data_IF_332570156572
#
_entry.id   IF_332570156572
#
_cell.length_a   1.000
_cell.length_b   1.000
_cell.length_c   1.000
_cell.angle_alpha   90.00
_cell.angle_beta   90.00
_cell.angle_gamma   90.00
#
_symmetry.space_group_name_H-M   'P 1'
#
loop_
_entity.id
_entity.type
_entity.pdbx_description
1 polymer ?
#
# COMPACT_ATOMS: atom_id res chain seq x y z
N UNK A 1 0.85 0.87 -10.75
CA UNK A 1 0.25 0.30 -11.78
C UNK A 1 -0.17 2.04 -13.04
N UNK A 2 0.10 1.02 -14.66
CA UNK A 2 -0.14 1.68 -15.53
C UNK A 2 -1.09 1.00 -16.34
N UNK A 3 -2.13 1.50 -16.90
CA UNK A 3 -3.06 1.16 -17.86
C UNK A 3 -3.19 1.52 -18.93
N UNK A 4 -3.08 0.84 -19.98
CA UNK A 4 -2.81 1.10 -21.61
C UNK A 4 -4.02 0.59 -21.67
N UNK A 5 -4.76 1.44 -22.87
CA UNK A 5 -6.30 1.50 -23.61
C UNK A 5 -5.53 1.16 -25.00
N UNK A 6 -6.03 -0.65 -24.94
CA UNK A 6 -6.23 -1.29 -26.15
C UNK A 6 -6.91 -1.23 -27.12
N UNK A 7 -8.02 -1.21 -26.78
CA UNK A 7 -9.30 -0.92 -27.58
C UNK A 7 -10.29 -0.30 -27.05
N UNK A 8 -10.99 1.10 -27.42
CA UNK A 8 -12.10 1.71 -27.12
C UNK A 8 -11.42 2.80 -26.41
N UNK A 9 -10.50 3.76 -27.33
CA UNK A 9 -9.98 5.12 -26.72
C UNK A 9 -10.53 5.91 -26.86
N UNK A 10 -11.43 6.24 -27.53
CA UNK A 10 -12.39 7.16 -27.80
C UNK A 10 -13.89 7.24 -26.64
N UNK A 11 -13.96 5.96 -26.68
CA UNK A 11 -15.22 5.11 -25.36
C UNK A 11 -14.44 5.67 -23.84
N UNK A 12 -13.06 5.50 -23.42
CA UNK A 12 -12.58 5.96 -22.91
C UNK A 12 -12.09 7.20 -22.28
N UNK A 13 -11.76 7.79 -23.39
CA UNK A 13 -11.73 10.00 -23.52
C UNK A 13 -13.46 10.53 -23.37
N UNK A 14 -14.35 10.19 -23.85
CA UNK A 14 -15.69 10.70 -23.72
C UNK A 14 -15.77 10.45 -21.78
N UNK A 15 -15.62 9.09 -21.33
CA UNK A 15 -15.81 8.63 -19.87
C UNK A 15 -14.93 9.34 -19.06
N UNK A 16 -13.85 9.87 -19.60
CA UNK A 16 -12.89 11.12 -18.43
C UNK A 16 -13.37 12.14 -18.54
N UNK A 17 -13.35 12.74 -19.64
CA UNK A 17 -13.81 13.73 -19.74
C UNK A 17 -15.11 14.17 -19.35
N UNK A 18 -16.36 13.14 -18.97
CA UNK A 18 -17.44 13.31 -18.02
C UNK A 18 -17.06 13.16 -16.39
N UNK A 19 -15.81 12.59 -15.71
CA UNK A 19 -15.76 12.09 -14.61
C UNK A 19 -15.78 10.78 -14.67
N UNK A 20 -16.25 10.15 -14.82
CA UNK A 20 -17.03 8.64 -15.03
C UNK A 20 -16.14 7.92 -13.50
N UNK A 21 -16.90 7.92 -12.74
CA UNK A 21 -15.98 6.51 -11.73
C UNK A 21 -15.75 5.32 -11.93
N UNK A 22 -16.33 4.60 -13.02
CA UNK A 22 -15.63 3.82 -13.11
C UNK A 22 -16.16 3.26 -14.75
N UNK A 23 -15.05 2.41 -15.48
CA UNK A 23 -15.12 1.97 -16.94
C UNK A 23 -15.59 1.22 -17.06
N UNK A 24 -16.25 0.49 -18.03
CA UNK A 24 -16.42 -0.96 -17.86
C UNK A 24 -15.31 -1.40 -18.90
N UNK A 25 -14.98 -2.45 -18.85
CA UNK A 25 -14.02 -3.26 -19.90
C UNK A 25 -13.28 -4.24 -19.48
N UNK A 26 -12.66 -5.13 -20.22
CA UNK A 26 -11.67 -6.04 -19.80
C UNK A 26 -10.16 -5.51 -19.56
N UNK A 27 -9.84 -6.19 -18.80
CA UNK A 27 -7.96 -5.88 -18.28
C UNK A 27 -7.64 -7.04 -18.31
N UNK A 28 -6.39 -7.02 -19.17
CA UNK A 28 -5.67 -8.26 -19.24
C UNK A 28 -4.31 -7.43 -18.51
N UNK A 29 -3.73 -8.01 -17.62
CA UNK A 29 -2.64 -8.09 -16.88
C UNK A 29 -1.60 -8.83 -17.07
N UNK A 30 -0.66 -8.00 -17.49
CA UNK A 30 0.64 -8.53 -18.07
C UNK A 30 1.57 -8.92 -16.80
N UNK A 31 1.76 -10.28 -16.37
CA UNK A 31 2.78 -10.41 -15.39
C UNK A 31 4.15 -10.76 -16.20
N UNK A 32 5.44 -10.31 -15.21
CA UNK A 32 6.72 -10.23 -15.25
C UNK A 32 6.89 -11.73 -14.80
N UNK A 33 8.14 -12.51 -15.58
CA UNK A 33 8.37 -13.41 -15.20
C UNK A 33 9.70 -13.19 -13.87
N UNK A 34 9.57 -14.14 -12.81
CA UNK A 34 10.07 -14.45 -11.27
C UNK A 34 11.06 -13.98 -11.71
N UNK A 35 11.93 -12.66 -10.75
CA UNK A 35 13.41 -12.45 -10.73
C UNK A 35 13.99 -12.02 -9.02
N UNK A 36 15.14 -12.16 -9.34
CA UNK A 36 15.46 -11.59 -7.88
C UNK A 36 15.37 -10.59 -7.63
N UNK A 37 15.47 -9.12 -8.20
CA UNK A 37 14.95 -7.92 -7.97
C UNK A 37 14.09 -7.66 -6.71
N UNK A 38 14.10 -6.61 -6.18
CA UNK A 38 13.03 -5.93 -5.02
C UNK A 38 11.64 -5.86 -5.44
N UNK A 39 11.55 -5.39 -6.29
CA UNK A 39 10.13 -4.78 -7.06
C UNK A 39 9.34 -5.94 -7.68
N UNK A 40 10.08 -7.01 -8.11
CA UNK A 40 9.44 -7.85 -8.66
C UNK A 40 9.05 -8.96 -7.24
N UNK A 41 9.45 -9.06 -6.40
CA UNK A 41 9.33 -10.02 -5.01
C UNK A 41 8.15 -8.95 -4.52
N UNK A 42 8.29 -8.26 -4.44
CA UNK A 42 7.41 -6.93 -3.94
C UNK A 42 5.94 -7.40 -4.90
N UNK A 43 6.06 -7.30 -6.05
CA UNK A 43 4.90 -7.73 -6.96
C UNK A 43 4.28 -9.00 -7.30
N UNK A 44 5.44 -9.55 -6.49
CA UNK A 44 4.76 -11.34 -6.29
C UNK A 44 4.05 -11.53 -5.24
N UNK A 45 4.49 -10.92 -4.28
CA UNK A 45 3.36 -10.32 -3.01
C UNK A 45 2.10 -10.20 -3.35
N UNK A 46 2.16 -8.48 -3.75
CA UNK A 46 1.02 -8.09 -4.30
C UNK A 46 -0.43 -9.12 -5.00
N UNK A 47 0.39 -10.15 -5.66
CA UNK A 47 -0.28 -10.76 -6.43
C UNK A 47 -1.12 -11.82 -5.82
N UNK A 48 -0.07 -12.43 -4.61
CA UNK A 48 -0.89 -13.80 -3.50
C UNK A 48 -1.52 -12.83 -2.53
N UNK A 49 -1.36 -11.36 -2.11
CA UNK A 49 -2.40 -10.32 -1.54
C UNK A 49 -3.46 -10.38 -2.26
N UNK A 50 -3.49 -10.03 -3.76
CA UNK A 50 -4.60 -9.54 -4.71
C UNK A 50 -5.36 -11.20 -4.79
N UNK A 51 -4.81 -11.93 -4.65
CA UNK A 51 -6.12 -13.50 -4.57
C UNK A 51 -7.08 -13.16 -3.67
N UNK A 52 -6.70 -13.21 -2.38
CA UNK A 52 -6.87 -12.81 -1.14
C UNK A 52 -8.14 -11.65 -1.02
N UNK A 53 -7.35 -10.85 -1.12
CA UNK A 53 -8.37 -9.19 -0.67
C UNK A 53 -8.90 -8.69 -1.99
N UNK A 54 -8.87 -9.26 -2.95
CA UNK A 54 -9.02 -8.12 -4.39
C UNK A 54 -8.86 -6.83 -4.35
N UNK A 55 -7.61 -6.10 -3.99
CA UNK A 55 -7.04 -4.98 -3.27
C UNK A 55 -6.15 -4.66 -4.66
N UNK A 56 -5.81 -3.59 -5.32
CA UNK A 56 -4.93 -3.44 -6.07
C UNK A 56 -4.74 -1.97 -6.07
N UNK A 57 -5.59 -1.26 -4.83
CA UNK A 57 -4.28 0.42 -5.15
C UNK A 57 -3.76 0.34 -3.95
N UNK A 58 -3.40 -0.66 -2.97
CA UNK A 58 -2.42 -0.55 -2.10
C UNK A 58 -1.30 -0.69 -2.88
N UNK A 59 0.29 -0.32 -2.40
CA UNK A 59 1.65 0.12 -2.71
C UNK A 59 2.36 0.06 -1.57
N UNK A 60 3.50 -1.00 -1.54
CA UNK A 60 4.19 -1.24 -0.65
C UNK A 60 5.88 -0.89 -1.30
N UNK A 61 6.68 -0.11 -0.58
CA UNK A 61 7.84 -0.11 -1.11
C UNK A 61 9.21 -1.15 -0.73
N UNK A 62 8.39 -2.29 0.18
CA UNK A 62 9.34 -3.02 1.09
C UNK A 62 8.31 -4.36 1.22
N UNK A 63 9.40 -5.43 0.79
CA UNK A 63 9.15 -6.75 1.39
C UNK A 63 8.52 -6.80 2.53
N UNK A 64 7.17 -7.98 2.73
CA UNK A 64 6.75 -8.37 3.78
C UNK A 64 5.90 -7.06 4.08
N UNK A 65 4.95 -6.63 3.88
CA UNK A 65 4.31 -4.87 3.34
C UNK A 65 2.88 -5.98 3.33
N UNK A 66 2.74 -6.78 2.05
CA UNK A 66 1.45 -7.45 2.70
C UNK A 66 0.71 -8.56 3.35
N UNK A 67 1.90 -9.22 3.69
CA UNK A 67 1.74 -10.17 5.02
C UNK A 67 1.43 -9.77 6.19
N UNK A 68 2.06 -8.57 6.49
CA UNK A 68 1.68 -7.36 7.51
C UNK A 68 0.24 -6.69 7.54
N UNK A 69 0.29 -6.16 6.12
CA UNK A 69 -1.28 -5.45 6.37
C UNK A 69 -2.50 -6.66 6.30
N UNK A 70 -2.61 -7.89 6.11
CA UNK A 70 -3.46 -9.02 6.37
C UNK A 70 -3.13 -9.27 7.23
N UNK A 71 -2.12 -8.97 8.49
CA UNK A 71 -1.79 -9.50 10.07
C UNK A 71 -3.04 -7.97 10.93
N UNK A 72 -2.61 -6.91 10.35
CA UNK A 72 -2.66 -6.10 11.08
C UNK A 72 -4.12 -5.62 10.74
N UNK A 73 -4.87 -6.07 9.83
CA UNK A 73 -6.13 -5.70 9.50
C UNK A 73 -6.50 -7.28 10.19
N UNK A 74 -6.56 -7.80 10.81
CA UNK A 74 -6.92 -9.21 11.73
C UNK A 74 -7.60 -10.20 11.08
N UNK A 75 -6.32 -10.47 9.78
CA UNK A 75 -6.76 -11.56 9.20
C UNK A 75 -5.85 -12.55 8.82
N UNK A 76 -6.01 -13.95 9.02
CA UNK A 76 -5.28 -14.90 9.35
C UNK A 76 -4.85 -14.93 7.95
N UNK A 77 -3.66 -16.04 7.80
CA UNK A 77 -3.01 -16.41 6.93
C UNK A 77 -3.40 -17.15 5.61
N UNK A 78 -3.58 -16.86 4.40
CA UNK A 78 -4.53 -17.16 3.80
C UNK A 78 -6.17 -17.26 3.40
N UNK A 79 -6.39 -16.04 4.62
CA UNK A 79 -8.19 -15.52 4.91
C UNK A 79 -8.31 -14.76 3.49
N UNK A 80 -9.28 -15.12 2.83
CA UNK A 80 -10.21 -13.85 1.74
C UNK A 80 -10.68 -12.64 2.59
N UNK A 81 -10.50 -11.76 2.02
CA UNK A 81 -11.39 -10.37 2.22
C UNK A 81 -13.00 -10.26 1.76
N UNK A 82 -13.98 -10.56 2.74
CA UNK A 82 -15.03 -10.09 2.61
C UNK A 82 -15.20 -8.57 1.52
N UNK A 83 -16.54 -8.66 1.08
CA UNK A 83 -17.13 -7.18 0.27
C UNK A 83 -16.94 -6.07 1.40
N UNK A 84 -17.32 -6.53 3.01
CA UNK A 84 -17.21 -5.65 4.11
C UNK A 84 -16.06 -5.25 4.65
N UNK A 85 -15.53 -6.20 4.56
CA UNK A 85 -13.81 -5.96 4.63
C UNK A 85 -13.22 -5.05 3.77
N UNK A 86 -13.21 -5.11 2.20
CA UNK A 86 -13.17 -4.32 1.62
C UNK A 86 -13.64 -3.00 1.22
N UNK A 87 -14.55 -2.59 1.79
CA UNK A 87 -15.28 -1.54 1.81
C UNK A 87 -14.43 -0.82 2.97
N UNK A 88 -14.74 -0.97 3.96
CA UNK A 88 -14.51 -0.59 5.27
C UNK A 88 -12.46 -0.16 4.77
N UNK A 89 -12.16 -1.09 4.21
CA UNK A 89 -10.04 -0.37 3.83
C UNK A 89 -10.04 0.36 2.67
N UNK A 90 -10.97 0.04 1.93
CA UNK A 90 -11.19 1.33 1.04
C UNK A 90 -11.40 2.45 1.64
N UNK A 91 -12.31 2.74 2.45
CA UNK A 91 -13.17 4.13 3.42
C UNK A 91 -11.80 4.08 4.01
N UNK A 92 -10.74 3.71 4.87
CA UNK A 92 -9.67 3.98 5.83
C UNK A 92 -8.81 4.28 4.65
N UNK A 93 -8.28 3.58 3.88
CA UNK A 93 -7.27 4.29 3.15
C UNK A 93 -7.26 5.46 2.24
N UNK A 94 -8.56 5.55 1.60
CA UNK A 94 -8.63 6.87 1.51
C UNK A 94 -8.76 8.07 1.58
N UNK A 95 -9.35 7.88 3.50
CA UNK A 95 -9.45 8.74 4.23
C UNK A 95 -7.73 9.17 4.76
N UNK A 96 -6.51 7.62 5.34
CA UNK A 96 -5.44 7.94 5.24
C UNK A 96 -4.89 8.54 4.23
N UNK A 97 -4.72 8.25 3.05
CA UNK A 97 -3.93 8.55 2.13
C UNK A 97 -4.04 10.41 1.67
N UNK A 98 -5.54 10.27 1.89
CA UNK A 98 -5.42 11.81 1.24
C UNK A 98 -4.91 12.90 2.66
N UNK A 99 -4.87 12.52 3.95
CA UNK A 99 -4.12 13.43 5.07
C UNK A 99 -2.54 13.23 4.92
N UNK A 100 -2.46 11.41 4.49
CA UNK A 100 -0.88 11.62 4.61
C UNK A 100 -0.56 12.43 3.71
N UNK A 101 -0.93 12.75 2.46
CA UNK A 101 -0.34 13.71 1.42
C UNK A 101 -0.75 14.98 1.66
N UNK A 102 -1.83 15.52 2.28
CA UNK A 102 -1.65 16.41 3.25
C UNK A 102 -0.87 17.19 4.31
N UNK A 103 -0.28 16.32 4.84
CA UNK A 103 0.98 16.30 5.67
C UNK A 103 1.81 16.80 4.84
N UNK A 104 2.61 16.59 3.30
CA UNK A 104 3.49 16.31 2.90
C UNK A 104 4.25 15.17 2.58
N UNK A 105 3.47 14.00 2.73
CA UNK A 105 3.51 12.23 2.33
C UNK A 105 4.58 12.19 1.30
N UNK A 106 4.67 12.90 0.51
CA UNK A 106 4.99 12.94 -1.25
C UNK A 106 6.42 13.27 -1.04
N UNK A 107 7.01 14.23 0.06
CA UNK A 107 8.32 14.63 0.34
C UNK A 107 8.88 13.63 0.53
N UNK A 108 8.12 12.58 1.21
CA UNK A 108 9.00 10.95 2.00
C UNK A 108 9.71 9.86 1.33
N UNK A 109 9.16 9.89 0.07
CA UNK A 109 9.54 9.26 -0.93
C UNK A 109 8.77 7.73 -0.10
N UNK A 110 8.22 7.55 0.86
CA UNK A 110 7.23 6.41 1.28
C UNK A 110 6.19 5.91 0.78
N UNK A 111 5.32 5.21 0.32
CA UNK A 111 3.94 4.95 0.05
C UNK A 111 3.51 5.33 1.02
N UNK A 112 1.59 5.18 1.03
CA UNK A 112 1.23 6.00 1.97
C UNK A 112 0.67 4.25 2.54
N UNK A 113 0.88 3.46 2.06
CA UNK A 113 0.93 1.80 2.09
C UNK A 113 1.85 1.50 3.15
N UNK A 114 3.22 1.88 3.04
CA UNK A 114 4.27 1.87 4.19
C UNK A 114 4.00 2.96 5.19
N UNK A 115 3.11 3.92 5.18
CA UNK A 115 2.84 4.81 6.60
C UNK A 115 2.20 4.39 7.08
N UNK A 116 0.61 3.52 6.36
CA UNK A 116 -0.18 3.29 7.23
C UNK A 116 -0.03 1.69 7.72
N UNK A 117 0.83 0.96 7.86
CA UNK A 117 1.55 -0.30 8.51
C UNK A 117 2.36 0.23 10.10
N UNK A 118 2.66 1.61 9.69
CA UNK A 118 3.03 2.23 10.97
C UNK A 118 1.75 2.64 12.08
N UNK A 119 0.83 2.89 11.19
CA UNK A 119 -0.10 3.83 11.52
C UNK A 119 -1.35 2.79 12.32
N UNK A 120 -1.33 1.76 11.51
CA UNK A 120 -2.15 0.03 12.03
C UNK A 120 -1.45 -0.57 13.41
N UNK A 121 -0.10 -0.61 13.48
CA UNK A 121 0.62 -1.04 14.36
C UNK A 121 0.31 -0.40 15.61
N UNK A 122 -0.40 1.01 15.82
CA UNK A 122 -0.09 1.52 16.79
C UNK A 122 -1.74 1.71 17.11
N UNK A 123 -2.66 2.24 15.93
CA UNK A 123 -3.99 1.98 16.20
C UNK A 123 -5.00 0.98 15.27
N UNK A 124 -5.78 -0.04 16.13
CA UNK A 124 -6.28 -1.11 15.88
C UNK A 124 -6.85 -0.48 14.67
N UNK A 125 -6.81 -1.62 13.93
CA UNK A 125 -7.65 -1.63 12.86
C UNK A 125 -9.23 -1.44 12.71
N UNK A 126 -9.69 -2.22 13.87
CA UNK A 126 -11.49 -2.01 14.21
C UNK A 126 -11.56 -0.33 14.71
N UNK A 127 -10.82 -0.15 15.26
CA UNK A 127 -11.29 1.05 15.75
C UNK A 127 -10.68 2.51 14.49
N UNK A 128 -9.82 2.02 13.96
CA UNK A 128 -9.32 2.80 12.84
C UNK A 128 -10.02 3.44 11.14
N UNK A 129 -10.91 2.07 11.52
CA UNK A 129 -11.82 2.05 10.28
C UNK A 129 -13.60 2.91 10.53
N UNK A 130 -13.40 3.21 12.24
CA UNK A 130 -14.50 4.15 12.47
C UNK A 130 -14.00 5.17 12.83
N UNK A 131 -12.73 6.01 12.70
CA UNK A 131 -12.53 7.17 12.78
C UNK A 131 -13.06 7.85 11.74
N UNK A 132 -13.14 9.50 11.77
CA UNK A 132 -13.12 10.59 11.27
C UNK A 132 -12.24 10.89 10.58
N UNK A 133 -12.13 11.42 9.37
CA UNK A 133 -10.89 12.75 8.84
C UNK A 133 -10.21 13.20 9.46
N UNK A 134 -10.79 13.83 10.48
CA UNK A 134 -10.27 15.04 11.56
C UNK A 134 -9.30 14.03 12.92
N UNK A 135 -9.86 13.20 13.20
CA UNK A 135 -8.99 11.72 13.87
C UNK A 135 -7.90 11.19 12.96
N UNK A 136 -8.06 10.71 11.89
CA UNK A 136 -7.30 9.95 11.49
C UNK A 136 -5.88 11.27 10.94
N UNK A 137 -6.04 12.70 10.78
CA UNK A 137 -5.33 13.30 10.65
C UNK A 137 -4.42 13.78 11.77
N UNK A 138 -5.18 13.89 12.92
CA UNK A 138 -4.92 14.34 14.19
C UNK A 138 -3.78 13.27 14.78
N UNK A 139 -4.18 12.02 14.23
CA UNK A 139 -3.61 10.61 14.76
C UNK A 139 -2.13 10.52 14.18
N UNK A 140 -2.65 10.59 12.79
CA UNK A 140 -0.98 11.24 11.62
C UNK A 140 0.09 11.62 12.51
N UNK A 141 -0.67 13.18 12.63
CA UNK A 141 0.33 14.06 12.86
C UNK A 141 1.12 13.77 14.45
N UNK A 142 0.37 12.86 15.37
CA UNK A 142 1.06 12.46 16.26
C UNK A 142 2.22 11.24 16.09
N UNK A 143 2.04 10.74 14.91
CA UNK A 143 3.10 9.77 14.65
C UNK A 143 3.98 9.80 13.50
N UNK A 144 4.19 10.89 12.66
CA UNK A 144 4.49 11.72 12.26
C UNK A 144 5.80 12.06 12.04
N UNK A 145 6.89 12.09 13.28
CA UNK A 145 8.33 11.69 13.45
C UNK A 145 8.74 10.06 13.54
N UNK A 146 7.97 9.67 13.87
CA UNK A 146 7.80 7.71 13.20
C UNK A 146 8.24 7.80 12.00
N UNK A 147 7.04 7.83 10.71
CA UNK A 147 6.48 7.96 9.96
C UNK A 147 8.00 7.99 8.98
N UNK A 148 8.65 9.70 9.27
CA UNK A 148 9.40 10.13 8.70
C UNK A 148 10.87 9.26 9.19
N UNK A 149 11.46 8.72 10.20
CA UNK A 149 12.52 7.54 10.57
C UNK A 149 12.47 6.62 9.65
N UNK A 150 11.27 6.30 9.19
CA UNK A 150 11.53 5.20 8.22
C UNK A 150 12.05 5.75 6.58
N UNK A 151 12.01 6.54 6.62
CA UNK A 151 12.81 7.16 5.52
C UNK A 151 14.39 7.45 5.45
N UNK A 152 14.99 7.36 6.47
CA UNK A 152 16.46 7.40 6.94
C UNK A 152 16.67 5.90 7.31
N UNK A 153 18.27 5.93 5.82
CA UNK A 153 18.39 4.74 6.09
C UNK A 153 19.91 4.17 7.41
N UNK A 154 19.70 5.05 8.04
CA UNK A 154 20.57 4.75 9.03
C UNK A 154 19.87 4.62 10.40
N UNK A 155 18.19 5.14 10.67
CA UNK A 155 17.55 5.45 12.15
C UNK A 155 17.76 4.32 12.46
N UNK A 156 17.53 3.14 11.34
CA UNK A 156 17.18 1.77 12.20
C UNK A 156 18.00 1.59 13.07
N UNK A 157 19.47 1.69 12.97
CA UNK A 157 20.61 0.83 13.49
C UNK A 157 20.75 2.08 14.73
N UNK A 158 20.75 3.45 14.82
CA UNK A 158 20.50 3.92 15.93
C UNK A 158 19.31 4.15 17.73
N UNK A 159 18.35 3.62 16.67
CA UNK A 159 17.24 3.16 17.41
C UNK A 159 17.16 1.86 18.39
N UNK A 160 18.21 0.92 18.30
CA UNK A 160 18.11 0.07 19.25
C UNK A 160 18.98 -0.07 20.55
N UNK A 161 19.40 1.50 21.03
CA UNK A 161 20.05 1.70 22.31
C UNK A 161 18.77 2.42 22.85
N UNK A 162 18.47 1.68 24.10
CA UNK A 162 16.97 1.68 24.75
C UNK A 162 17.57 2.93 25.57
N UNK A 163 16.92 4.49 25.52
CA UNK A 163 17.21 5.10 26.37
C UNK A 163 16.15 4.85 27.38
N UNK A 164 16.14 5.01 28.75
CA UNK A 164 16.25 4.12 30.19
C UNK A 164 14.88 5.18 30.18
N UNK A 165 13.54 4.11 30.07
CA UNK A 165 12.29 4.99 30.41
C UNK A 165 11.13 4.80 29.00
N UNK A 166 11.94 4.72 28.09
CA UNK A 166 11.04 4.52 26.39
C UNK A 166 11.49 3.50 25.72
N UNK A 167 10.89 2.44 25.53
CA UNK A 167 10.86 1.68 24.49
C UNK A 167 9.98 2.51 23.06
N UNK A 168 11.32 2.17 22.33
CA UNK A 168 11.12 3.25 20.69
C UNK A 168 9.72 1.86 20.69
N UNK A 169 8.35 2.77 19.78
CA UNK A 169 7.93 2.18 18.93
C UNK A 169 7.91 1.17 17.99
N UNK A 170 8.96 1.50 17.08
CA UNK A 170 9.48 0.60 17.11
C UNK A 170 9.87 -0.34 16.83
N UNK A 171 10.48 -0.36 17.82
CA UNK A 171 10.71 -1.91 18.66
C UNK A 171 10.00 -3.26 18.98
N UNK A 172 8.64 -2.47 19.30
CA UNK A 172 7.00 -3.14 18.82
C UNK A 172 6.65 -3.51 17.29
N UNK A 173 7.16 -2.62 16.51
CA UNK A 173 6.75 -3.11 15.26
C UNK A 173 7.23 -4.35 14.38
N UNK A 174 8.51 -4.31 14.31
CA UNK A 174 9.72 -5.42 13.75
C UNK A 174 8.97 -5.79 12.53
N UNK A 175 8.66 -4.33 11.51
CA UNK A 175 7.96 -3.85 10.18
C UNK A 175 8.37 -4.55 8.98
N UNK A 176 10.06 -4.79 9.32
CA UNK A 176 10.64 -4.58 8.26
C UNK A 176 12.29 -5.28 8.28
N UNK A 177 12.27 -6.50 7.83
CA UNK A 177 13.62 -6.71 7.57
C UNK A 177 14.55 -5.99 6.88
N UNK A 178 15.87 -5.29 6.95
CA UNK A 178 16.75 -4.50 6.61
C UNK A 178 16.46 -3.53 5.24
N UNK A 179 17.26 -2.19 5.06
CA UNK A 179 16.42 -1.54 4.45
C UNK A 179 17.70 -1.43 2.96
N UNK A 180 16.99 -1.89 1.73
CA UNK A 180 17.93 -2.56 0.78
C UNK A 180 17.59 -1.45 -0.16
N UNK A 181 18.51 -0.22 -0.62
CA UNK A 181 18.78 0.93 -1.37
C UNK A 181 17.35 0.76 -2.73
N UNK A 182 16.41 1.36 -2.83
CA UNK A 182 15.61 1.03 -3.83
C UNK A 182 15.72 2.19 -4.79
N UNK A 183 16.32 1.81 -6.05
CA UNK A 183 16.37 2.46 -7.81
C UNK A 183 15.44 2.00 -7.82
N UNK A 184 13.61 3.14 -8.41
CA UNK A 184 12.71 2.65 -9.35
C UNK A 184 13.49 2.82 -10.63
N UNK A 185 13.31 1.35 -11.17
CA UNK A 185 13.96 1.22 -12.57
C UNK A 185 12.73 1.03 -13.25
N UNK A 186 12.21 1.41 -14.25
CA UNK A 186 11.24 0.94 -15.55
C UNK A 186 11.33 -0.40 -15.86
N UNK A 187 10.93 -1.58 -16.14
CA UNK A 187 10.68 -2.27 -16.58
C UNK A 187 10.62 -2.30 -17.89
N UNK A 188 11.27 -2.53 -18.87
CA UNK A 188 11.29 -2.44 -20.16
C UNK A 188 11.45 -3.84 -21.35
N UNK A 189 11.03 -5.22 -20.16
CA UNK A 189 11.30 -6.59 -21.26
C UNK A 189 9.61 -7.37 -20.42
N UNK A 190 9.06 -7.73 -21.01
CA UNK A 190 8.26 -8.87 -20.51
C UNK A 190 7.94 -9.98 -21.49
N UNK A 191 7.82 -11.12 -20.52
CA UNK A 191 7.30 -12.29 -20.96
C UNK A 191 6.37 -12.62 -19.83
N UNK A 192 5.34 -12.56 -20.47
CA UNK A 192 3.66 -12.53 -19.34
C UNK A 192 2.72 -13.68 -20.05
N UNK A 193 2.17 -13.90 -18.41
CA UNK A 193 0.98 -14.49 -18.39
C UNK A 193 -0.02 -13.47 -18.77
N UNK A 194 -1.27 -13.72 -19.33
CA UNK A 194 -2.15 -12.77 -19.32
C UNK A 194 -3.51 -13.62 -18.40
N UNK A 195 -4.02 -12.44 -17.73
CA UNK A 195 -5.42 -12.43 -17.01
C UNK A 195 -6.41 -11.68 -16.94
N UNK A 196 -7.35 -11.95 -17.00
CA UNK A 196 -8.53 -10.95 -17.51
C UNK A 196 -9.07 -10.71 -16.81
N UNK A 197 -9.77 -9.13 -16.55
CA UNK A 197 -10.41 -8.88 -15.27
C UNK A 197 -11.58 -7.89 -15.94
N UNK A 198 -12.89 -8.03 -15.50
CA UNK A 198 -14.32 -7.69 -15.92
C UNK A 198 -14.65 -6.11 -15.32
N UNK A 199 -13.41 -5.70 -14.40
CA UNK A 199 -13.96 -4.01 -14.20
C UNK A 199 -12.61 -3.66 -13.70
N UNK A 200 -12.57 -2.15 -14.51
CA UNK A 200 -11.91 -1.19 -13.94
C UNK A 200 -12.49 0.14 -12.81
N UNK A 201 -11.61 0.48 -11.25
CA UNK A 201 -12.01 1.20 -10.55
C UNK A 201 -10.82 2.42 -11.24
N UNK A 202 -11.29 3.44 -11.67
CA UNK A 202 -10.08 4.66 -11.70
C UNK A 202 -10.26 5.16 -10.57
#
# INVERSE_FOLDING_TARGET
NKFYVEEGNKRVSVLKYYEAVKIPGTVTRLVPERNETLENKIYYEFLDFYKLSKINYVHFSRLGGYAKLQTLACKATGESWTDDDRLNFASLYTMFSQQFYALGGSALGLTPGDALLVYLAVYRYSDAIEFTPAQVRENLSKLWDEIKILTEPHAVELSLEPKPGSEPLLNKLNIFSKPSQLKVVFLHEYNAKTVSYTHLTL
#
